data_IF_678729130804
#
_entry.id   IF_678729130804
#
_cell.length_a   1.000
_cell.length_b   1.000
_cell.length_c   1.000
_cell.angle_alpha   90.00
_cell.angle_beta   90.00
_cell.angle_gamma   90.00
#
_symmetry.space_group_name_H-M   'P 1'
#
loop_
_entity.id
_entity.type
_entity.pdbx_description
1 polymer ?
#
# COMPACT_ATOMS: atom_id res chain seq x y z
N UNK A 1 -6.10 -8.62 -1.19
CA UNK A 1 -6.17 -10.32 -1.80
C UNK A 1 -6.38 -11.39 -0.51
N UNK A 2 -7.32 -11.93 -0.75
CA UNK A 2 -8.37 -13.14 0.27
C UNK A 2 -7.11 -14.53 0.24
N UNK A 3 -6.12 -14.33 1.34
CA UNK A 3 -5.62 -15.60 1.65
C UNK A 3 -6.50 -16.75 2.22
N UNK A 4 -5.98 -17.97 2.22
CA UNK A 4 -6.73 -19.08 2.98
C UNK A 4 -6.02 -19.58 3.39
N UNK A 5 -5.95 -20.44 4.46
CA UNK A 5 -4.97 -21.37 4.84
C UNK A 5 -5.40 -22.66 4.54
N UNK A 6 -4.78 -23.73 3.96
CA UNK A 6 -5.20 -24.74 3.45
C UNK A 6 -5.87 -25.53 3.85
N UNK A 7 -7.23 -25.98 3.22
CA UNK A 7 -8.26 -26.35 3.78
C UNK A 7 -9.53 -25.93 4.65
N UNK A 8 -9.19 -24.51 4.82
CA UNK A 8 -10.29 -23.27 5.42
C UNK A 8 -11.08 -22.60 4.44
N UNK A 9 -12.07 -22.59 4.82
CA UNK A 9 -13.42 -21.67 3.85
C UNK A 9 -13.21 -20.00 4.24
N UNK A 10 -12.89 -19.74 5.26
CA UNK A 10 -13.16 -18.80 5.73
C UNK A 10 -11.48 -18.14 5.25
N UNK A 11 -11.49 -16.82 4.56
CA UNK A 11 -10.70 -16.19 4.75
C UNK A 11 -9.27 -15.76 5.91
N UNK A 12 -8.49 -16.34 5.69
CA UNK A 12 -7.18 -15.80 6.41
C UNK A 12 -6.75 -14.10 6.30
N UNK A 13 -6.83 -13.32 7.21
CA UNK A 13 -6.30 -12.01 6.95
C UNK A 13 -4.85 -11.93 8.11
N UNK A 14 -3.79 -12.51 6.75
CA UNK A 14 -2.80 -12.77 7.10
C UNK A 14 -1.89 -11.82 7.42
N UNK A 15 -2.15 -11.34 8.40
CA UNK A 15 -0.94 -10.32 8.92
C UNK A 15 0.46 -10.12 8.77
N UNK A 16 0.86 -10.26 7.84
CA UNK A 16 2.59 -9.66 7.97
C UNK A 16 3.35 -8.84 8.13
N UNK A 17 4.22 -9.02 8.37
CA UNK A 17 5.15 -7.73 9.41
C UNK A 17 6.01 -6.79 7.76
N UNK A 18 5.57 -7.15 6.85
CA UNK A 18 6.34 -6.35 5.61
C UNK A 18 5.34 -5.92 4.94
N UNK A 19 4.12 -5.59 4.67
CA UNK A 19 3.26 -5.19 4.17
C UNK A 19 2.45 -4.33 4.89
N UNK A 20 3.29 -2.67 4.58
CA UNK A 20 2.35 -1.85 5.58
C UNK A 20 0.79 -1.58 5.24
N UNK A 21 0.73 -1.50 3.86
CA UNK A 21 -0.81 -1.17 3.56
C UNK A 21 -1.10 -1.54 2.23
N UNK A 22 -2.78 -1.94 2.28
CA UNK A 22 -2.85 -3.15 1.00
C UNK A 22 -4.65 -2.38 0.93
N UNK A 23 -4.36 -1.58 -0.66
CA UNK A 23 -5.60 -1.02 -0.84
C UNK A 23 -6.26 -1.81 -2.21
N UNK A 24 -7.52 -1.79 -2.23
CA UNK A 24 -8.29 -2.82 -2.87
C UNK A 24 -9.33 -1.88 -4.14
N UNK A 25 -8.76 -1.54 -5.32
CA UNK A 25 -9.60 -0.68 -6.02
C UNK A 25 -7.80 -0.31 -7.42
N UNK A 26 -8.34 0.73 -8.11
CA UNK A 26 -7.70 1.31 -9.21
C UNK A 26 -7.03 2.70 -8.21
N UNK A 27 -5.63 2.83 -8.64
CA UNK A 27 -5.11 4.03 -8.40
C UNK A 27 -3.64 4.35 -9.11
N UNK A 28 -3.01 5.27 -8.34
CA UNK A 28 -2.17 5.66 -9.15
C UNK A 28 -0.88 5.81 -8.13
N UNK A 29 0.49 5.94 -8.23
CA UNK A 29 1.19 6.55 -7.30
C UNK A 29 2.06 7.48 -7.79
N UNK A 30 2.53 8.80 -6.95
CA UNK A 30 2.77 10.29 -7.28
C UNK A 30 4.27 9.71 -6.89
N UNK A 31 5.30 10.41 -7.00
CA UNK A 31 6.27 10.35 -6.07
C UNK A 31 7.21 11.85 -6.60
N UNK A 32 7.69 12.46 -5.71
CA UNK A 32 8.33 13.85 -5.41
C UNK A 32 9.55 13.41 -5.13
N UNK A 33 10.75 14.01 -5.71
CA UNK A 33 12.22 14.17 -5.32
C UNK A 33 12.60 15.35 -5.42
N UNK A 34 13.57 15.42 -4.04
CA UNK A 34 14.45 16.46 -4.15
C UNK A 34 16.10 15.57 -3.71
N UNK A 35 17.01 16.43 -3.77
CA UNK A 35 18.10 16.36 -3.77
C UNK A 35 18.47 14.81 -2.09
N UNK A 36 17.56 15.14 -1.11
CA UNK A 36 18.02 14.89 0.45
C UNK A 36 16.85 14.01 0.74
N UNK A 37 15.51 14.13 -0.19
CA UNK A 37 14.05 13.42 0.23
C UNK A 37 13.03 12.91 -0.85
N UNK A 38 12.76 11.96 -0.71
CA UNK A 38 11.70 11.24 -1.64
C UNK A 38 9.97 10.87 -1.13
N UNK A 39 9.05 11.73 -1.41
CA UNK A 39 7.96 11.47 -1.13
C UNK A 39 7.12 10.61 -2.13
N UNK A 40 6.75 9.54 -1.88
CA UNK A 40 6.02 8.57 -2.32
C UNK A 40 4.48 8.44 -1.63
N UNK A 41 3.33 8.65 -2.68
CA UNK A 41 2.02 8.89 -2.43
C UNK A 41 1.24 8.11 -2.76
N UNK A 42 0.36 7.26 -2.43
CA UNK A 42 -0.37 5.97 -2.92
C UNK A 42 -1.82 7.11 -3.05
N UNK A 43 -2.27 6.98 -4.24
CA UNK A 43 -3.55 7.68 -4.38
C UNK A 43 -4.68 6.84 -5.51
N UNK A 44 -5.96 6.83 -4.59
CA UNK A 44 -6.94 6.54 -5.36
C UNK A 44 -7.28 6.59 -6.53
N UNK A 45 -8.25 6.32 -7.26
CA UNK A 45 -8.81 6.60 -8.73
C UNK A 45 -9.83 8.11 -8.35
N UNK A 46 -10.34 8.49 -7.37
CA UNK A 46 -10.97 9.72 -7.10
C UNK A 46 -9.90 10.63 -6.65
N UNK A 47 -8.47 10.22 -6.76
CA UNK A 47 -7.62 11.36 -6.03
C UNK A 47 -6.95 11.52 -4.27
N UNK A 48 -7.90 10.47 -3.59
CA UNK A 48 -7.74 10.30 -2.42
C UNK A 48 -6.34 9.86 -1.80
N UNK A 49 -5.89 9.98 -0.92
CA UNK A 49 -4.91 9.68 -0.49
C UNK A 49 -5.11 8.42 0.41
N UNK A 50 -4.58 7.37 -0.57
CA UNK A 50 -4.40 5.67 0.59
C UNK A 50 -3.08 5.79 1.36
N UNK A 51 -2.00 6.21 1.39
CA UNK A 51 -0.84 5.81 2.29
C UNK A 51 0.13 6.94 1.44
N UNK A 52 1.13 7.97 2.41
CA UNK A 52 2.39 8.36 1.94
C UNK A 52 3.55 7.72 3.23
N UNK A 53 4.89 7.65 2.34
CA UNK A 53 6.19 7.53 2.73
C UNK A 53 6.97 8.68 2.49
N UNK A 54 7.66 9.20 3.25
CA UNK A 54 8.82 10.16 3.11
C UNK A 54 10.06 9.33 3.35
N UNK A 55 10.99 9.17 2.38
CA UNK A 55 12.05 8.22 2.64
C UNK A 55 13.24 9.47 2.33
N UNK A 56 14.17 9.33 3.56
CA UNK A 56 15.50 10.41 3.32
C UNK A 56 16.57 9.25 3.23
N UNK A 57 17.80 9.77 2.59
CA UNK A 57 19.12 9.20 2.45
C UNK A 57 19.99 10.22 3.56
#
# INVERSE_FOLDING_TARGET
MKSYKKGSTKATETKVTWSRVRYRGYGLVAVDVTAEQMVVRALAENGDQIDELTLRR
#
